data_IF_588982430957
#
_entry.id   IF_588982430957
#
_cell.length_a   1.000
_cell.length_b   1.000
_cell.length_c   1.000
_cell.angle_alpha   90.00
_cell.angle_beta   90.00
_cell.angle_gamma   90.00
#
_symmetry.space_group_name_H-M   'P 1'
#
loop_
_entity.id
_entity.type
_entity.pdbx_description
1 polymer ?
#
# COMPACT_ATOMS: atom_id res chain seq x y z
N UNK A 1 54.05 31.56 47.04
CA UNK A 1 54.02 31.08 45.88
C UNK A 1 52.93 30.39 45.17
N UNK A 2 51.88 31.55 43.97
CA UNK A 2 51.36 31.50 43.27
C UNK A 2 51.36 30.26 42.23
N UNK A 3 50.92 29.09 42.28
CA UNK A 3 50.30 28.08 41.13
C UNK A 3 48.92 28.11 40.53
N UNK A 4 49.14 28.44 39.77
CA UNK A 4 48.08 28.36 38.53
C UNK A 4 48.39 26.96 37.99
N UNK A 5 47.21 26.14 38.31
CA UNK A 5 47.39 24.81 37.40
C UNK A 5 45.58 25.03 36.83
N UNK A 6 45.72 25.31 35.36
CA UNK A 6 44.90 24.41 34.22
C UNK A 6 43.49 23.75 34.58
N UNK A 7 42.21 24.76 34.08
CA UNK A 7 40.73 23.95 34.12
C UNK A 7 41.25 23.37 32.35
N UNK A 8 41.21 22.01 32.83
CA UNK A 8 40.79 21.39 31.45
C UNK A 8 39.19 21.25 31.60
N UNK A 9 39.19 22.06 30.00
CA UNK A 9 37.48 21.89 29.77
C UNK A 9 37.13 20.60 29.20
N UNK A 10 36.59 19.37 29.80
CA UNK A 10 36.14 17.99 29.18
C UNK A 10 34.55 18.58 28.92
N UNK A 11 34.26 19.01 27.22
CA UNK A 11 32.95 19.05 26.53
C UNK A 11 32.78 17.82 26.23
N UNK A 12 32.01 17.28 26.96
CA UNK A 12 31.32 16.11 26.57
C UNK A 12 29.89 16.33 25.67
N UNK A 13 30.08 16.58 24.28
CA UNK A 13 29.24 16.48 23.20
C UNK A 13 28.52 14.93 23.51
N UNK A 14 27.14 14.62 23.86
CA UNK A 14 26.77 13.92 23.56
C UNK A 14 25.62 14.61 22.19
N UNK A 15 25.93 13.85 21.03
CA UNK A 15 25.38 13.59 20.04
C UNK A 15 24.09 12.50 20.46
N UNK A 16 23.00 13.42 20.27
CA UNK A 16 21.67 12.77 20.95
C UNK A 16 21.14 12.65 19.46
N UNK A 17 21.26 11.93 18.54
CA UNK A 17 20.54 11.33 17.71
C UNK A 17 19.25 11.04 18.01
N UNK A 18 18.06 11.91 17.57
CA UNK A 18 16.63 11.49 17.88
C UNK A 18 16.73 10.74 17.10
N UNK A 19 16.91 9.29 17.43
CA UNK A 19 16.01 8.52 16.20
C UNK A 19 14.17 8.64 15.93
N UNK A 20 14.00 8.68 14.87
CA UNK A 20 13.29 8.83 14.65
C UNK A 20 12.07 7.64 14.53
N UNK A 21 11.51 7.15 15.48
CA UNK A 21 10.57 6.25 16.15
C UNK A 21 9.19 6.65 15.16
N UNK A 22 9.52 6.26 13.91
CA UNK A 22 8.11 6.56 13.10
C UNK A 22 7.04 5.43 13.73
N UNK A 23 6.07 6.03 14.51
CA UNK A 23 5.04 5.29 15.18
C UNK A 23 4.81 4.36 13.90
N UNK A 24 4.40 3.12 14.39
CA UNK A 24 3.73 2.55 13.55
C UNK A 24 1.97 2.78 13.35
N UNK A 25 1.59 2.85 12.26
CA UNK A 25 0.35 3.96 11.67
C UNK A 25 -0.97 2.41 12.93
N UNK A 26 -1.06 2.91 13.14
CA UNK A 26 -2.34 2.59 14.02
C UNK A 26 -3.26 2.21 12.96
N UNK A 27 -3.86 1.07 13.11
CA UNK A 27 -4.80 0.28 11.80
C UNK A 27 -6.45 0.73 13.31
N UNK A 28 -6.48 1.77 13.08
CA UNK A 28 -7.77 2.45 13.21
C UNK A 28 -9.11 1.38 12.54
N UNK A 29 -9.67 0.95 13.06
CA UNK A 29 -10.57 -0.04 12.47
C UNK A 29 -11.88 1.45 12.71
N UNK A 30 -11.57 1.92 10.79
CA UNK A 30 -12.24 2.84 10.19
C UNK A 30 -13.85 2.36 9.93
N UNK A 31 -14.99 2.14 10.26
CA UNK A 31 -16.29 1.83 10.81
C UNK A 31 -16.72 2.16 9.42
N UNK A 32 -16.81 0.69 8.53
CA UNK A 32 -16.95 1.16 7.43
C UNK A 32 -18.53 1.08 6.46
N UNK A 33 -18.92 1.90 7.91
CA UNK A 33 -20.46 1.97 7.22
C UNK A 33 -21.01 2.88 6.18
N UNK A 34 -19.76 3.86 5.74
CA UNK A 34 -19.81 5.14 4.78
C UNK A 34 -19.43 4.32 3.46
N UNK A 35 -19.31 2.89 3.37
CA UNK A 35 -19.54 2.07 1.87
C UNK A 35 -21.18 1.82 1.53
N UNK A 36 -21.97 2.92 2.27
CA UNK A 36 -23.66 2.83 2.01
C UNK A 36 -23.08 4.03 1.07
N UNK A 37 -22.18 4.63 0.10
CA UNK A 37 -22.47 5.53 -0.67
C UNK A 37 -21.77 5.03 -2.37
N UNK A 38 -21.65 3.52 -2.67
CA UNK A 38 -22.06 3.48 -4.00
C UNK A 38 -23.49 3.35 -4.21
N UNK A 39 -24.22 4.45 -3.49
CA UNK A 39 -25.77 4.74 -3.89
C UNK A 39 -25.55 4.92 -4.91
N UNK A 40 -26.07 4.19 -6.02
CA UNK A 40 -27.02 4.28 -7.31
C UNK A 40 -27.01 5.17 -8.20
N UNK A 41 -26.09 6.22 -8.29
CA UNK A 41 -26.18 7.30 -8.78
C UNK A 41 -24.90 7.92 -9.75
N UNK A 42 -23.84 7.14 -9.81
CA UNK A 42 -22.77 7.27 -10.85
C UNK A 42 -22.48 6.36 -11.40
N UNK A 43 -23.14 5.97 -12.64
CA UNK A 43 -23.01 4.67 -13.73
C UNK A 43 -21.31 4.65 -13.86
N UNK A 44 -20.37 5.61 -13.24
CA UNK A 44 -19.10 5.72 -14.08
C UNK A 44 -18.20 5.93 -12.76
N UNK A 45 -17.07 5.44 -12.59
CA UNK A 45 -16.21 6.00 -11.82
C UNK A 45 -14.64 5.79 -12.63
N UNK A 46 -13.63 6.67 -11.74
CA UNK A 46 -12.23 6.47 -12.01
C UNK A 46 -11.61 5.58 -11.98
N UNK A 47 -11.40 4.47 -13.24
CA UNK A 47 -10.89 2.99 -13.08
C UNK A 47 -8.84 3.32 -12.95
N UNK A 48 -8.41 2.91 -11.98
CA UNK A 48 -6.92 3.10 -12.10
C UNK A 48 -6.63 1.21 -12.07
N UNK A 49 -6.05 1.12 -13.58
CA UNK A 49 -5.17 0.02 -14.03
C UNK A 49 -3.63 -0.17 -13.60
N UNK A 50 -3.63 -0.61 -12.68
CA UNK A 50 -1.83 -0.68 -11.95
C UNK A 50 -1.31 -2.13 -12.35
N UNK A 51 0.06 -1.71 -13.40
CA UNK A 51 0.59 -2.86 -13.72
C UNK A 51 1.57 -3.23 -12.41
N UNK A 52 1.80 -4.34 -12.43
CA UNK A 52 3.16 -4.80 -11.38
C UNK A 52 3.10 -6.12 -10.66
N UNK A 53 4.10 -6.70 -10.23
CA UNK A 53 4.65 -8.12 -9.37
C UNK A 53 5.12 -7.28 -8.16
N UNK A 54 5.84 -8.67 -7.65
CA UNK A 54 6.23 -8.95 -5.71
C UNK A 54 7.12 -7.63 -5.86
N UNK A 55 7.66 -7.00 -6.74
CA UNK A 55 8.75 -6.16 -6.46
C UNK A 55 8.39 -4.22 -6.72
N UNK A 56 7.38 -4.33 -7.07
CA UNK A 56 6.53 -2.98 -6.79
C UNK A 56 5.11 -2.56 -8.48
N UNK A 57 4.60 -1.68 -8.72
CA UNK A 57 3.95 -0.86 -9.28
C UNK A 57 4.38 -0.29 -10.19
N UNK A 58 3.46 -0.02 -11.33
CA UNK A 58 3.55 1.49 -12.06
C UNK A 58 1.91 1.16 -12.59
N UNK A 59 1.69 2.62 -13.17
CA UNK A 59 0.03 3.16 -13.46
C UNK A 59 0.16 2.46 -14.96
N UNK A 60 -0.36 2.11 -15.28
CA UNK A 60 -0.96 1.08 -16.46
C UNK A 60 -1.62 2.34 -17.39
N UNK A 61 -2.68 2.38 -16.89
CA UNK A 61 -4.05 3.90 -17.54
C UNK A 61 -4.64 4.37 -15.78
N UNK A 62 -5.74 5.79 -16.57
CA UNK A 62 -6.84 5.97 -16.01
C UNK A 62 -7.80 6.35 -16.89
N UNK A 63 -9.01 5.47 -16.15
CA UNK A 63 -10.44 6.12 -17.06
C UNK A 63 -11.34 6.19 -16.55
N UNK A 64 -12.20 6.93 -17.18
CA UNK A 64 -13.50 7.05 -16.57
C UNK A 64 -14.55 6.04 -16.98
N UNK A 65 -15.20 4.93 -16.34
CA UNK A 65 -15.81 4.27 -16.86
C UNK A 65 -16.82 3.40 -15.90
N UNK A 66 -17.86 2.47 -16.11
CA UNK A 66 -18.19 1.75 -15.63
C UNK A 66 -17.65 0.35 -14.92
N UNK A 67 -17.43 0.70 -13.71
CA UNK A 67 -16.42 -0.41 -13.02
C UNK A 67 -16.90 -2.02 -13.46
N UNK A 68 -16.07 -2.72 -13.73
CA UNK A 68 -16.39 -4.26 -14.29
C UNK A 68 -16.30 -5.04 -12.84
N UNK A 69 -16.62 -6.16 -13.18
CA UNK A 69 -17.04 -6.86 -11.76
C UNK A 69 -15.56 -7.23 -10.98
N UNK A 70 -14.36 -6.95 -12.18
CA UNK A 70 -13.06 -7.24 -11.54
C UNK A 70 -13.09 -5.96 -10.55
N UNK A 71 -13.25 -4.82 -10.75
CA UNK A 71 -12.88 -3.33 -10.18
C UNK A 71 -13.74 -3.25 -8.93
N UNK A 72 -14.71 -3.74 -8.97
CA UNK A 72 -15.72 -3.81 -7.79
C UNK A 72 -15.63 -5.33 -6.77
N UNK A 73 -14.12 -6.00 -6.94
CA UNK A 73 -14.25 -7.33 -5.92
C UNK A 73 -13.32 -6.64 -5.01
N UNK A 74 -12.12 -5.40 -5.95
CA UNK A 74 -10.79 -4.73 -5.37
C UNK A 74 -11.75 -3.62 -4.24
N UNK A 75 -13.17 -3.52 -4.22
CA UNK A 75 -13.66 -2.64 -2.69
C UNK A 75 -13.41 -2.94 -1.46
N UNK A 76 -12.91 -4.27 -1.25
CA UNK A 76 -12.73 -5.02 -0.22
C UNK A 76 -11.99 -4.33 0.36
N UNK A 77 -12.10 -3.67 1.90
CA UNK A 77 -10.85 -3.16 2.46
C UNK A 77 -10.12 -4.42 3.19
N UNK A 78 -8.74 -3.61 3.47
CA UNK A 78 -8.00 -4.94 3.44
C UNK A 78 -8.13 -5.75 5.06
N UNK A 79 -8.01 -6.86 4.29
CA UNK A 79 -7.90 -8.12 5.22
C UNK A 79 -6.87 -8.69 6.21
N UNK A 80 -6.88 -9.74 7.39
CA UNK A 80 -5.68 -10.15 7.30
C UNK A 80 -4.97 -11.12 6.65
N UNK A 81 -5.71 -11.86 5.28
CA UNK A 81 -5.42 -12.24 4.32
C UNK A 81 -4.98 -12.03 3.01
N UNK A 82 -4.59 -10.71 3.01
CA UNK A 82 -4.51 -10.26 1.91
C UNK A 82 -2.78 -10.18 2.70
N UNK A 83 -2.00 -10.38 0.84
CA UNK A 83 -0.90 -10.27 1.01
C UNK A 83 -0.20 -8.71 0.92
N UNK A 84 -0.49 -8.28 -0.44
CA UNK A 84 -0.28 -6.73 -0.49
C UNK A 84 -1.81 -6.16 -0.53
N UNK A 85 -1.28 -4.71 -0.41
CA UNK A 85 -2.55 -3.81 -0.07
C UNK A 85 -1.94 -2.27 -1.03
N UNK A 86 -2.78 -1.78 -1.85
CA UNK A 86 -2.73 -1.09 -2.60
C UNK A 86 -3.25 0.42 -1.83
N UNK A 87 -3.11 1.96 -1.35
CA UNK A 87 -3.08 2.53 -0.66
C UNK A 87 -2.80 4.32 -1.76
N UNK A 88 -3.92 5.09 -2.02
CA UNK A 88 -4.09 5.97 -2.41
C UNK A 88 -4.44 7.12 -1.52
N UNK A 89 -2.95 8.07 -2.02
CA UNK A 89 -3.46 8.84 -0.92
C UNK A 89 -3.46 10.52 -1.77
N UNK A 90 -3.82 11.49 -1.15
CA UNK A 90 -4.00 13.20 -1.69
C UNK A 90 -2.78 13.72 -1.99
N UNK A 91 -2.67 15.01 -2.09
CA UNK A 91 -1.53 15.92 -2.10
C UNK A 91 -1.26 16.16 -0.75
N UNK A 92 -1.70 15.81 -0.05
CA UNK A 92 -1.44 16.05 1.49
C UNK A 92 -0.58 15.04 1.95
N UNK A 93 -0.64 13.75 1.34
CA UNK A 93 -0.24 12.60 1.74
C UNK A 93 -1.62 12.10 2.71
N UNK A 94 -2.39 12.41 3.18
CA UNK A 94 -3.51 11.65 3.75
C UNK A 94 -4.47 10.87 2.99
N UNK A 95 -4.49 9.49 3.38
CA UNK A 95 -5.16 8.09 3.24
C UNK A 95 -6.60 8.64 2.38
N UNK A 96 -6.94 8.75 1.25
CA UNK A 96 -8.34 8.02 0.29
C UNK A 96 -8.81 7.14 0.88
N UNK A 97 -7.92 6.18 0.58
CA UNK A 97 -8.45 4.33 0.59
C UNK A 97 -7.43 3.11 0.48
N UNK A 98 -7.62 2.53 1.58
CA UNK A 98 -6.73 1.04 1.78
C UNK A 98 -7.07 -0.03 1.29
N UNK A 99 -6.95 -0.67 0.39
CA UNK A 99 -7.88 -1.37 -0.68
C UNK A 99 -6.36 -3.09 -0.26
N UNK A 100 -7.15 -4.16 -0.27
CA UNK A 100 -6.91 -5.24 0.04
C UNK A 100 -6.56 -5.88 -1.77
N UNK A 101 -5.48 -6.07 -1.81
CA UNK A 101 -5.36 -6.67 -3.48
C UNK A 101 -5.32 -8.61 -3.40
N UNK A 102 -5.02 -9.24 -2.29
CA UNK A 102 -4.78 -10.56 -1.85
C UNK A 102 -3.30 -11.33 -2.44
N UNK A 103 -3.08 -11.61 -3.24
CA UNK A 103 -1.86 -12.13 -3.75
C UNK A 103 -1.85 -12.41 -5.27
N UNK A 104 -2.19 -11.34 -6.05
CA UNK A 104 -2.31 -10.87 -7.32
C UNK A 104 -0.71 -11.27 -8.51
N UNK A 105 0.67 -11.51 -7.41
CA UNK A 105 1.64 -11.44 -7.87
C UNK A 105 1.91 -12.96 -8.03
N UNK A 106 1.27 -14.38 -7.44
CA UNK A 106 1.56 -15.14 -7.44
C UNK A 106 0.40 -16.66 -7.97
N UNK A 107 0.82 -17.05 -8.78
CA UNK A 107 -0.10 -18.24 -9.00
C UNK A 107 0.35 -19.69 -8.93
N UNK A 108 -1.03 -20.62 -8.36
CA UNK A 108 -0.65 -22.21 -7.74
C UNK A 108 -0.84 -22.50 -8.99
N UNK A 109 0.22 -23.35 -9.54
CA UNK A 109 -0.17 -24.82 -10.12
C UNK A 109 -0.66 -26.05 -9.50
N UNK A 110 -2.05 -26.53 -9.44
CA UNK A 110 -2.72 -27.35 -9.21
C UNK A 110 -2.51 -28.66 -10.62
N UNK A 111 -1.31 -29.37 -10.26
CA UNK A 111 -1.50 -30.43 -11.15
C UNK A 111 -2.18 -31.64 -10.54
N UNK A 112 -3.07 -32.40 -11.24
CA UNK A 112 -4.05 -33.59 -10.74
C UNK A 112 -2.94 -34.58 -11.43
N UNK A 113 -2.14 -35.01 -10.75
CA UNK A 113 -1.01 -36.10 -11.03
C UNK A 113 0.25 -36.57 -11.05
N UNK A 114 1.18 -35.46 -10.12
CA UNK A 114 2.44 -35.76 -9.78
C UNK A 114 2.29 -36.05 -8.24
N UNK A 115 2.47 -36.85 -7.68
CA UNK A 115 2.47 -37.23 -5.84
C UNK A 115 3.85 -36.91 -5.57
N UNK A 116 4.90 -36.10 -6.20
CA UNK A 116 5.84 -36.01 -5.65
C UNK A 116 6.43 -34.46 -5.93
N UNK A 117 6.10 -33.71 -5.41
CA UNK A 117 6.37 -32.36 -5.35
C UNK A 117 5.31 -31.17 -4.38
N UNK A 118 6.20 -30.61 -3.34
CA UNK A 118 5.57 -29.92 -2.16
C UNK A 118 4.89 -28.88 -2.90
N UNK A 119 5.00 -27.67 -3.45
CA UNK A 119 4.74 -26.46 -4.21
C UNK A 119 4.90 -25.94 -5.51
N UNK A 120 4.06 -25.99 -6.33
CA UNK A 120 4.16 -25.65 -7.66
C UNK A 120 3.38 -24.30 -8.19
N UNK A 121 4.00 -23.27 -7.77
CA UNK A 121 3.97 -22.13 -7.97
C UNK A 121 4.94 -20.77 -8.42
N UNK A 122 4.31 -19.98 -8.64
CA UNK A 122 5.73 -18.77 -9.43
C UNK A 122 4.80 -17.45 -9.04
N UNK A 123 5.97 -16.54 -9.33
CA UNK A 123 5.63 -15.42 -9.62
C UNK A 123 5.37 -14.87 -10.50
N UNK A 124 4.56 -13.83 -10.74
CA UNK A 124 4.06 -13.38 -12.22
C UNK A 124 4.19 -11.80 -12.05
N UNK A 125 3.60 -11.25 -13.41
CA UNK A 125 3.37 -9.89 -13.47
C UNK A 125 2.05 -9.83 -13.66
N UNK A 126 1.22 -8.78 -12.57
CA UNK A 126 0.10 -9.07 -12.88
C UNK A 126 -0.66 -7.34 -13.14
N UNK A 127 -1.95 -7.43 -13.49
CA UNK A 127 -2.71 -6.39 -13.79
C UNK A 127 -4.23 -6.17 -12.35
N UNK A 128 -4.14 -5.51 -11.52
CA UNK A 128 -5.32 -4.98 -10.74
C UNK A 128 -6.05 -3.54 -10.88
N UNK A 129 -7.17 -3.63 -10.76
CA UNK A 129 -7.94 -2.28 -11.43
C UNK A 129 -8.51 -2.36 -9.93
N UNK A 130 -8.60 -1.08 -9.98
CA UNK A 130 -9.39 -0.45 -8.63
C UNK A 130 -9.87 1.12 -9.07
N UNK A 131 -11.32 0.59 -8.59
CA UNK A 131 -12.42 1.55 -9.33
C UNK A 131 -12.63 2.97 -8.25
N UNK A 132 -12.49 4.13 -8.13
CA UNK A 132 -12.63 5.09 -7.32
C UNK A 132 -13.93 6.12 -7.41
N UNK A 133 -14.40 6.48 -6.42
CA UNK A 133 -15.28 7.69 -7.46
C UNK A 133 -15.03 8.82 -8.12
N UNK A 134 -15.48 9.38 -9.28
CA UNK A 134 -14.99 10.52 -10.23
C UNK A 134 -14.66 11.37 -9.68
N UNK A 135 -15.07 11.88 -8.47
CA UNK A 135 -14.39 13.03 -7.41
C UNK A 135 -13.34 12.67 -6.69
N UNK A 136 -12.42 11.73 -6.96
CA UNK A 136 -11.74 11.29 -6.18
C UNK A 136 -9.97 11.95 -6.77
N UNK A 137 -9.31 12.90 -5.86
CA UNK A 137 -8.12 13.24 -6.49
C UNK A 137 -6.83 13.01 -5.81
N UNK A 138 -6.79 11.49 -5.95
CA UNK A 138 -5.31 10.80 -5.82
C UNK A 138 -4.35 10.93 -6.33
N UNK A 139 -2.86 11.45 -5.36
CA UNK A 139 -1.77 12.39 -6.45
C UNK A 139 -0.69 10.74 -6.19
N UNK A 140 -0.79 10.14 -4.95
CA UNK A 140 0.05 9.07 -5.07
C UNK A 140 -0.62 7.70 -4.80
N UNK A 141 0.22 6.77 -4.91
CA UNK A 141 -0.41 5.08 -4.93
C UNK A 141 0.83 4.55 -4.69
N UNK A 142 0.71 3.86 -3.13
CA UNK A 142 1.70 3.45 -2.36
C UNK A 142 1.08 1.81 -2.35
N UNK A 143 2.07 0.74 -3.09
CA UNK A 143 2.11 -0.93 -2.97
C UNK A 143 2.61 -1.05 -1.68
N UNK A 144 1.82 -1.99 -0.72
CA UNK A 144 2.74 -1.99 0.22
C UNK A 144 2.52 -3.80 0.41
N UNK A 145 3.70 -4.85 0.96
CA UNK A 145 3.36 -5.97 1.34
C UNK A 145 2.86 -5.99 2.87
N UNK A 146 1.93 -7.02 3.18
CA UNK A 146 1.34 -7.10 4.75
C UNK A 146 1.92 -8.27 5.15
N UNK A 147 2.85 -8.16 6.18
CA UNK A 147 3.50 -9.63 7.08
C UNK A 147 2.89 -9.43 8.51
N UNK A 148 2.87 -10.52 9.30
CA UNK A 148 1.89 -10.48 10.42
C UNK A 148 0.99 -9.20 11.03
N UNK A 149 -0.04 -8.88 9.82
CA UNK A 149 -0.65 -8.02 10.17
C UNK A 149 0.15 -6.56 10.10
N UNK A 150 1.37 -6.32 9.70
CA UNK A 150 2.32 -4.66 9.29
C UNK A 150 2.49 -5.30 8.21
N UNK A 151 2.19 -3.38 7.51
CA UNK A 151 2.61 -3.13 6.43
C UNK A 151 4.05 -2.57 5.81
N UNK A 152 4.63 -3.17 5.39
CA UNK A 152 5.96 -2.54 5.11
C UNK A 152 5.72 -1.72 3.54
N UNK A 153 5.62 -0.83 2.74
CA UNK A 153 6.05 0.28 1.56
C UNK A 153 7.10 -0.59 1.29
N UNK A 154 6.53 -1.14 -0.45
CA UNK A 154 7.18 -1.89 -1.33
C UNK A 154 8.13 -0.70 -2.72
N UNK A 155 6.82 0.23 -3.11
CA UNK A 155 7.35 1.56 -3.75
C UNK A 155 5.85 2.28 -3.55
N UNK A 156 6.64 3.49 -4.02
CA UNK A 156 5.09 4.81 -4.40
C UNK A 156 5.43 5.29 -5.94
N UNK A 157 4.11 5.28 -6.33
CA UNK A 157 4.43 6.12 -7.95
C UNK A 157 2.99 7.60 -7.30
N UNK A 158 3.86 8.38 -8.15
CA UNK A 158 3.72 9.98 -8.50
C UNK A 158 2.60 9.71 -9.39
N UNK A 159 0.90 10.22 -9.41
CA UNK A 159 -0.12 10.40 -10.56
C UNK A 159 0.64 11.55 -10.89
N UNK A 160 0.67 12.13 -12.24
CA UNK A 160 1.43 13.54 -13.15
C UNK A 160 -0.32 13.87 -13.20
N UNK A 161 -0.79 14.60 -13.18
CA UNK A 161 -1.85 15.78 -13.57
C UNK A 161 -1.61 15.75 -15.20
#
# INVERSE_FOLDING_TARGET
MKNYLKITTFIFCICLSSVLLSKPIEIDNINFQDSKTISSIEQRAKIYTIFGNQRGISLDSITVSKPGTESLKNYKTLSPRDKYAVTFLDENRKEIIRVGIGNPFYIHAQHIGYEDSDFFGGYIDAKVQIALPTSTDAKFIVLSLQENKVLTKINEIILSD
#
